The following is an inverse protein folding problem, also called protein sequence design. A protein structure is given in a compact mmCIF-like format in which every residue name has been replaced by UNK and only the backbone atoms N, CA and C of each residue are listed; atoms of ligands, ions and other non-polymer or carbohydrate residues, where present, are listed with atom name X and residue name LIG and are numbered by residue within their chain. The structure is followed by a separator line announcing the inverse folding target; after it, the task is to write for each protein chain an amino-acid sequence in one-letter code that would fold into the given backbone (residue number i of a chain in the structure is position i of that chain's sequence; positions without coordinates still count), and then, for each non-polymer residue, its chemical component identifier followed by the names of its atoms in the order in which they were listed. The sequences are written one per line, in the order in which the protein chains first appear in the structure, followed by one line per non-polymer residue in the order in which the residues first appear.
data_IF_789807748924
#
_entry.id   IF_789807748924
#
_cell.length_a   1.000
_cell.length_b   1.000
_cell.length_c   1.000
_cell.angle_alpha   90.00
_cell.angle_beta   90.00
_cell.angle_gamma   90.00
#
_symmetry.space_group_name_H-M   'P 1'
#
loop_
_entity.id
_entity.type
_entity.pdbx_description
1 polymer ?
#
# COMPACT_ATOMS: atom_id res chain seq x y z
N UNK A 1 -45.57 -18.43 9.36
CA UNK A 1 -45.60 -17.55 10.71
C UNK A 1 -44.35 -16.43 10.23
N UNK A 2 -45.45 -15.29 10.96
CA UNK A 2 -45.30 -13.59 9.87
C UNK A 2 -44.60 -12.91 10.50
N UNK A 3 -42.90 -12.91 10.55
CA UNK A 3 -42.66 -11.68 11.38
C UNK A 3 -42.52 -10.24 11.39
N UNK A 4 -42.77 -9.32 12.04
CA UNK A 4 -43.38 -7.58 11.90
C UNK A 4 -41.90 -7.32 12.12
N UNK A 5 -41.47 -6.65 11.15
CA UNK A 5 -40.81 -5.14 10.96
C UNK A 5 -40.93 -4.23 11.75
N UNK A 6 -39.59 -4.06 12.48
CA UNK A 6 -39.75 -2.61 13.31
C UNK A 6 -38.90 -1.73 12.71
N UNK A 7 -39.32 -0.77 12.23
CA UNK A 7 -38.65 0.79 11.50
C UNK A 7 -38.21 1.18 13.15
N UNK A 8 -37.12 1.21 13.31
CA UNK A 8 -36.26 2.03 14.55
C UNK A 8 -35.72 3.57 13.59
N UNK A 9 -36.03 4.62 13.95
CA UNK A 9 -35.96 6.06 13.33
C UNK A 9 -34.76 6.61 13.64
N UNK A 10 -34.60 7.32 12.77
CA UNK A 10 -33.38 8.72 12.76
C UNK A 10 -32.96 9.00 14.12
N UNK A 11 -31.91 9.21 14.69
CA UNK A 11 -31.56 10.22 15.65
C UNK A 11 -30.46 11.55 15.03
N UNK A 12 -30.53 12.64 14.18
CA UNK A 12 -29.66 13.20 13.72
C UNK A 12 -29.35 14.31 14.99
N UNK A 13 -27.87 14.06 14.98
CA UNK A 13 -27.14 15.25 16.18
C UNK A 13 -26.44 15.68 15.27
N UNK A 14 -26.89 16.96 15.10
CA UNK A 14 -25.51 18.04 14.85
C UNK A 14 -25.51 19.04 15.97
N UNK A 15 -23.97 18.99 15.97
CA UNK A 15 -23.21 19.85 17.03
C UNK A 15 -22.55 20.82 16.23
N UNK A 16 -22.91 22.11 16.30
CA UNK A 16 -22.14 22.89 15.51
C UNK A 16 -21.32 23.66 16.30
N UNK A 17 -19.51 23.58 16.66
CA UNK A 17 -19.06 24.41 17.15
C UNK A 17 -18.49 25.73 16.53
N UNK A 18 -18.59 26.39 15.99
CA UNK A 18 -18.27 27.59 15.81
C UNK A 18 -16.75 27.79 16.92
N UNK A 19 -15.67 27.88 16.82
CA UNK A 19 -14.56 28.38 17.67
C UNK A 19 -13.42 29.25 16.43
N UNK A 20 -13.96 30.79 16.41
CA UNK A 20 -13.24 32.04 16.09
C UNK A 20 -11.94 31.88 17.79
N UNK A 21 -10.85 31.55 17.27
CA UNK A 21 -9.93 32.15 17.97
C UNK A 21 -8.81 32.88 16.86
N UNK A 22 -8.73 34.07 17.35
CA UNK A 22 -7.44 34.90 17.49
C UNK A 22 -6.63 34.76 16.23
N UNK A 23 -6.31 35.80 14.77
CA UNK A 23 -5.30 35.91 14.32
C UNK A 23 -4.37 36.79 15.59
N UNK A 24 -3.25 36.36 15.44
CA UNK A 24 -2.41 37.02 15.85
C UNK A 24 -1.44 37.46 14.81
N UNK A 25 -0.76 38.11 14.29
CA UNK A 25 0.48 38.82 13.26
C UNK A 25 1.79 38.12 13.50
N UNK A 26 1.70 36.77 13.16
CA UNK A 26 3.23 36.26 12.56
C UNK A 26 4.36 37.30 12.67
N UNK A 27 5.35 37.93 13.38
CA UNK A 27 6.61 38.65 12.92
C UNK A 27 7.37 37.53 12.09
N UNK A 28 7.61 38.29 10.90
CA UNK A 28 8.41 37.76 9.69
C UNK A 28 10.39 37.43 10.20
N UNK A 29 9.91 36.53 11.18
CA UNK A 29 11.66 36.58 10.98
C UNK A 29 12.03 35.99 9.73
N UNK A 30 12.85 36.29 9.05
CA UNK A 30 13.46 36.59 7.75
C UNK A 30 14.07 35.51 8.54
N UNK A 31 14.15 34.13 7.75
CA UNK A 31 14.81 32.66 7.80
C UNK A 31 16.15 33.35 6.29
N UNK A 32 17.42 32.84 7.28
CA UNK A 32 18.70 32.88 6.04
C UNK A 32 18.33 32.51 4.79
N UNK A 33 18.57 33.07 3.77
CA UNK A 33 18.40 32.45 2.38
C UNK A 33 19.11 30.97 2.33
N UNK A 34 18.89 30.15 2.21
CA UNK A 34 19.25 28.59 1.43
C UNK A 34 20.47 29.20 0.66
N UNK A 35 21.26 28.82 0.65
CA UNK A 35 22.95 28.58 -0.24
C UNK A 35 22.45 27.69 -0.57
N UNK A 36 21.35 27.58 -2.28
CA UNK A 36 21.52 26.47 -3.37
C UNK A 36 23.23 26.20 -3.12
N UNK A 37 23.41 25.36 -3.03
CA UNK A 37 24.76 24.45 -3.06
C UNK A 37 24.20 23.13 -4.38
N UNK A 38 24.68 23.96 -5.41
CA UNK A 38 24.49 23.03 -6.68
C UNK A 38 25.20 21.80 -6.69
N UNK A 39 24.60 20.72 -5.91
CA UNK A 39 25.30 19.11 -5.95
C UNK A 39 24.94 19.19 -8.18
N UNK A 40 25.99 19.21 -8.38
CA UNK A 40 26.09 18.70 -9.79
C UNK A 40 26.29 17.26 -9.35
N UNK A 41 25.14 16.50 -9.06
CA UNK A 41 25.50 15.19 -9.53
C UNK A 41 26.27 14.72 -10.67
N UNK A 42 27.16 14.36 -10.62
CA UNK A 42 28.02 14.27 -12.14
C UNK A 42 27.69 12.59 -12.31
N UNK A 43 26.30 12.18 -12.85
CA UNK A 43 26.42 9.89 -12.94
C UNK A 43 27.68 10.11 -14.03
N UNK A 44 28.55 9.88 -13.51
CA UNK A 44 29.70 9.77 -14.04
C UNK A 44 28.98 8.05 -14.45
N UNK A 45 29.42 7.59 -16.32
CA UNK A 45 29.02 6.37 -16.42
C UNK A 45 30.06 5.14 -15.49
N UNK A 46 29.28 4.25 -14.46
CA UNK A 46 30.11 3.41 -14.15
C UNK A 46 30.56 2.63 -15.85
N UNK A 47 31.85 2.33 -15.57
CA UNK A 47 32.04 1.53 -16.73
C UNK A 47 31.71 0.20 -16.32
N UNK A 48 31.32 -0.54 -17.41
CA UNK A 48 30.93 -1.89 -17.69
C UNK A 48 32.05 -2.69 -17.03
N UNK A 49 32.20 -3.24 -15.79
CA UNK A 49 32.63 -4.30 -14.96
C UNK A 49 33.16 -5.27 -15.43
N UNK A 50 33.79 -6.08 -16.39
CA UNK A 50 33.45 -7.07 -16.93
C UNK A 50 33.10 -8.58 -16.30
N UNK A 51 32.69 -9.02 -16.73
CA UNK A 51 31.91 -10.85 -15.89
C UNK A 51 32.89 -11.06 -14.92
N UNK A 52 32.75 -11.31 -13.86
CA UNK A 52 33.42 -12.02 -12.85
C UNK A 52 32.47 -12.82 -12.69
N UNK A 53 32.76 -14.20 -12.74
CA UNK A 53 31.46 -14.81 -11.79
C UNK A 53 31.68 -15.28 -10.61
N UNK A 54 30.49 -14.99 -9.76
CA UNK A 54 30.89 -14.94 -8.11
C UNK A 54 30.20 -16.84 -7.72
N UNK A 55 31.62 -17.68 -7.64
CA UNK A 55 31.31 -18.41 -7.10
C UNK A 55 31.55 -18.36 -5.50
N UNK A 56 29.92 -18.24 -4.66
CA UNK A 56 29.64 -18.01 -3.57
C UNK A 56 28.70 -18.40 -3.22
N UNK A 57 29.54 -19.75 -2.39
CA UNK A 57 28.46 -20.98 -1.78
C UNK A 57 27.51 -19.99 -0.88
N UNK A 58 26.12 -20.48 -0.55
CA UNK A 58 25.25 -19.81 0.10
C UNK A 58 25.15 -20.57 1.50
N UNK A 59 25.99 -20.36 2.25
CA UNK A 59 25.52 -20.69 3.81
C UNK A 59 24.25 -19.97 4.11
N UNK A 60 22.90 -20.64 3.65
CA UNK A 60 21.57 -20.47 3.68
C UNK A 60 20.82 -20.39 5.18
N UNK A 61 21.85 -19.72 5.85
CA UNK A 61 20.41 -19.68 7.54
C UNK A 61 19.22 -19.54 7.23
N UNK A 62 18.10 -20.70 7.34
CA UNK A 62 17.30 -20.85 7.56
C UNK A 62 15.96 -19.93 8.34
N UNK A 63 16.13 -18.76 7.80
CA UNK A 63 14.42 -18.24 8.53
C UNK A 63 13.54 -18.52 7.85
N UNK A 64 12.71 -19.73 8.30
CA UNK A 64 11.30 -19.89 7.53
C UNK A 64 10.56 -19.30 7.70
N UNK A 65 10.63 -18.27 5.93
CA UNK A 65 9.83 -18.01 5.69
C UNK A 65 8.84 -18.75 4.86
N UNK A 66 7.93 -19.05 6.01
CA UNK A 66 6.64 -19.80 5.71
C UNK A 66 6.05 -19.21 4.47
N UNK A 67 6.35 -20.55 3.05
CA UNK A 67 6.01 -20.51 1.95
C UNK A 67 4.81 -20.79 2.29
N UNK A 68 3.44 -19.56 2.12
CA UNK A 68 2.63 -19.96 1.82
C UNK A 68 2.58 -20.07 0.49
N UNK A 69 1.96 -21.80 -0.14
CA UNK A 69 1.97 -22.31 -1.31
C UNK A 69 1.64 -21.38 -2.33
N UNK A 70 2.12 -21.02 -2.95
CA UNK A 70 1.74 -20.47 -4.42
C UNK A 70 0.80 -21.52 -4.54
N UNK A 71 -0.44 -21.54 -4.34
CA UNK A 71 -2.03 -21.50 -4.95
C UNK A 71 -2.03 -20.69 -6.27
N UNK A 72 -1.50 -20.91 -7.54
CA UNK A 72 -1.60 -20.44 -9.09
C UNK A 72 -3.29 -21.12 -9.21
N UNK A 73 -4.02 -19.98 -8.62
CA UNK A 73 -5.12 -19.32 -9.21
C UNK A 73 -5.53 -19.73 -10.96
N UNK A 74 -5.28 -21.02 -11.73
CA UNK A 74 -5.21 -20.88 -13.05
C UNK A 74 -6.75 -20.31 -13.53
N UNK A 75 -6.75 -19.09 -14.23
CA UNK A 75 -7.60 -19.00 -15.24
C UNK A 75 -9.46 -19.39 -14.34
N UNK A 76 -9.34 -19.27 -13.00
CA UNK A 76 -11.21 -18.98 -12.38
C UNK A 76 -11.38 -17.67 -12.53
N UNK A 77 -12.34 -16.58 -13.22
CA UNK A 77 -12.90 -16.04 -13.14
C UNK A 77 -13.88 -15.71 -11.64
N UNK A 78 -13.01 -15.83 -10.70
CA UNK A 78 -13.74 -16.02 -9.26
C UNK A 78 -12.40 -16.30 -8.21
N UNK A 79 -12.41 -15.60 -7.45
CA UNK A 79 -12.65 -14.47 -6.60
C UNK A 79 -11.75 -14.48 -6.08
N UNK A 80 -11.57 -12.57 -5.79
CA UNK A 80 -10.73 -12.40 -4.25
C UNK A 80 -11.13 -13.11 -2.75
N UNK A 81 -10.27 -14.02 -2.46
CA UNK A 81 -10.79 -14.58 -0.95
C UNK A 81 -11.54 -15.49 -0.78
N UNK A 82 -12.41 -17.00 -0.51
CA UNK A 82 -13.00 -17.60 -0.59
C UNK A 82 -14.15 -16.95 0.30
N UNK A 83 -13.12 -16.59 1.56
CA UNK A 83 -13.64 -15.54 2.69
C UNK A 83 -14.28 -14.03 2.44
N UNK A 84 -14.17 -13.73 1.20
CA UNK A 84 -14.61 -12.20 0.94
C UNK A 84 -13.70 -11.49 1.52
N UNK A 85 -12.42 -11.43 1.78
CA UNK A 85 -11.42 -10.45 2.14
C UNK A 85 -10.32 -10.45 1.29
N UNK A 86 -9.27 -9.44 1.60
CA UNK A 86 -8.19 -8.64 1.13
C UNK A 86 -7.39 -10.54 0.92
N UNK A 87 -6.32 -11.15 -0.30
CA UNK A 87 -5.34 -11.67 -0.13
C UNK A 87 -4.57 -10.88 -0.74
N UNK A 88 -2.83 -12.01 -0.65
CA UNK A 88 -2.15 -11.50 -1.35
C UNK A 88 -1.75 -13.06 -2.31
N UNK A 89 -2.19 -13.28 -3.52
CA UNK A 89 -2.20 -13.86 -4.48
C UNK A 89 -0.62 -13.90 -4.98
N UNK A 90 0.57 -13.26 -4.31
CA UNK A 90 1.90 -13.43 -4.52
C UNK A 90 2.49 -12.08 -5.71
N UNK A 91 3.71 -11.98 -6.08
CA UNK A 91 4.35 -11.34 -6.54
C UNK A 91 3.92 -11.16 -8.38
N UNK A 92 3.54 -10.22 -9.04
CA UNK A 92 2.72 -10.13 -10.27
C UNK A 92 3.78 -9.04 -10.81
N UNK A 93 3.87 -9.12 -12.25
CA UNK A 93 3.83 -8.16 -13.11
C UNK A 93 3.48 -6.59 -12.96
N UNK A 94 4.53 -5.97 -11.89
CA UNK A 94 4.05 -4.17 -12.07
C UNK A 94 3.60 -4.25 -10.52
N UNK A 95 3.19 -5.54 -9.51
CA UNK A 95 3.71 -5.39 -8.39
C UNK A 95 4.33 -6.40 -7.47
N UNK A 96 5.50 -5.99 -7.76
CA UNK A 96 6.43 -7.08 -7.25
C UNK A 96 6.70 -7.02 -5.69
N UNK A 97 6.94 -5.42 -5.02
CA UNK A 97 7.30 -5.51 -3.61
C UNK A 97 6.66 -5.63 -2.51
N UNK A 98 6.83 -5.65 -1.33
CA UNK A 98 6.72 -6.48 0.06
C UNK A 98 5.15 -6.01 0.67
N UNK A 99 4.14 -6.79 0.65
CA UNK A 99 2.91 -7.14 1.05
C UNK A 99 3.26 -7.58 2.75
N UNK A 100 2.71 -6.41 4.00
CA UNK A 100 2.76 -6.80 5.10
C UNK A 100 1.50 -7.27 5.59
N UNK A 101 1.74 -8.07 6.27
CA UNK A 101 0.77 -9.12 6.84
C UNK A 101 0.50 -9.23 8.40
N UNK A 102 -0.74 -9.41 8.89
CA UNK A 102 -1.08 -9.90 10.20
C UNK A 102 -0.58 -11.10 10.74
N UNK A 103 -0.49 -11.18 11.80
CA UNK A 103 -0.29 -12.76 12.52
C UNK A 103 -1.12 -13.90 11.63
N UNK A 104 -2.45 -13.81 10.91
CA UNK A 104 -3.16 -14.67 10.38
C UNK A 104 -2.68 -14.42 8.82
N UNK A 105 -1.83 -13.91 8.17
CA UNK A 105 -1.24 -13.98 7.19
C UNK A 105 -2.48 -12.91 5.82
N UNK A 106 -3.25 -11.89 6.68
CA UNK A 106 -3.64 -10.98 6.02
C UNK A 106 -3.05 -9.95 5.24
N UNK A 107 -3.40 -9.29 4.34
CA UNK A 107 -2.96 -8.19 3.67
C UNK A 107 -3.08 -6.84 4.59
N UNK A 108 -2.13 -6.29 5.46
CA UNK A 108 -2.49 -5.16 6.37
C UNK A 108 -1.98 -3.28 5.31
N UNK A 109 -0.59 -4.13 4.44
CA UNK A 109 -0.22 -2.70 3.86
C UNK A 109 0.82 -3.52 2.46
N UNK A 110 1.07 -2.82 1.73
CA UNK A 110 1.48 -2.55 0.36
C UNK A 110 2.57 -1.79 0.43
N UNK A 111 4.03 -1.81 0.01
CA UNK A 111 5.00 -0.59 -0.06
C UNK A 111 4.97 -0.50 -1.65
N UNK A 112 4.94 0.56 -2.49
CA UNK A 112 4.72 0.57 -3.85
C UNK A 112 6.47 0.69 -3.88
N UNK A 113 6.89 -0.17 -4.37
CA UNK A 113 8.26 -0.45 -5.74
C UNK A 113 8.30 0.55 -6.78
N UNK A 114 9.47 1.43 -7.55
CA UNK A 114 9.29 1.60 -9.05
C UNK A 114 9.30 0.94 -9.85
N UNK A 115 7.89 1.01 -11.05
CA UNK A 115 7.47 0.74 -11.72
C UNK A 115 5.88 -0.12 -11.16
N UNK A 116 5.97 -0.09 -10.28
CA UNK A 116 4.49 -1.03 -9.73
C UNK A 116 3.11 0.10 -10.29
N UNK A 117 1.69 -0.83 -10.99
CA UNK A 117 0.84 0.13 -11.40
C UNK A 117 -0.35 -0.13 -10.09
N UNK A 118 -1.08 0.51 -10.08
CA UNK A 118 -2.49 0.44 -8.44
C UNK A 118 -3.23 -1.03 -9.35
N UNK A 119 -3.55 -0.75 -10.80
CA UNK A 119 -4.18 -2.02 -11.18
C UNK A 119 -3.56 -3.33 -10.61
N UNK A 120 -2.21 -3.24 -10.92
CA UNK A 120 -1.53 -4.75 -10.56
C UNK A 120 -1.46 -4.83 -9.06
N UNK A 121 -1.22 -4.11 -8.34
CA UNK A 121 -1.51 -3.82 -6.83
C UNK A 121 -2.84 -4.72 -6.48
N UNK A 122 -3.86 -3.94 -7.14
CA UNK A 122 -5.16 -4.44 -6.92
C UNK A 122 -5.48 -5.88 -7.27
N UNK A 123 -4.65 -6.32 -7.84
CA UNK A 123 -5.15 -8.08 -9.04
C UNK A 123 -4.61 -8.30 -7.83
N UNK A 124 -3.12 -8.59 -7.47
CA UNK A 124 -2.40 -8.89 -6.58
C UNK A 124 -2.87 -9.38 -5.00
N UNK A 125 -3.33 -8.24 -4.16
CA UNK A 125 -4.25 -8.16 -3.11
C UNK A 125 -5.49 -8.11 -3.18
N UNK A 126 -6.25 -8.76 -4.24
CA UNK A 126 -7.16 -8.98 -4.68
C UNK A 126 -8.51 -7.81 -4.01
N UNK A 127 -8.26 -6.48 -3.97
CA UNK A 127 -9.04 -5.81 -3.93
C UNK A 127 -8.80 -4.58 -4.67
N UNK A 128 -10.42 -3.96 -4.64
CA UNK A 128 -10.55 -2.99 -5.86
C UNK A 128 -10.46 -1.66 -4.78
N UNK A 129 -10.84 -1.12 -5.57
CA UNK A 129 -10.39 0.83 -5.10
C UNK A 129 -9.43 0.86 -3.87
N UNK A 130 -8.50 0.33 -4.27
CA UNK A 130 -7.34 0.27 -3.36
C UNK A 130 -7.10 1.73 -3.22
N UNK A 131 -6.84 2.71 -3.83
CA UNK A 131 -6.42 4.11 -4.20
C UNK A 131 -7.03 5.29 -3.50
N UNK A 132 -9.41 5.05 -3.89
CA UNK A 132 -9.58 5.69 -2.95
C UNK A 132 -10.12 5.07 -1.87
N UNK A 133 -9.68 4.35 -1.34
CA UNK A 133 -9.38 3.52 0.04
C UNK A 133 -8.05 4.52 1.31
N UNK A 134 -7.44 4.74 0.25
CA UNK A 134 -5.80 5.44 0.47
C UNK A 134 -6.39 6.76 0.24
N UNK A 135 -7.59 7.45 0.04
CA UNK A 135 -7.84 8.75 -0.25
C UNK A 135 -6.55 9.12 -1.43
N UNK A 136 -6.34 8.32 -2.35
CA UNK A 136 -5.00 8.69 -3.58
C UNK A 136 -6.23 9.08 -4.61
N UNK A 137 -5.93 10.50 -5.46
CA UNK A 137 -6.37 10.54 -6.67
C UNK A 137 -5.66 10.12 -7.54
N UNK A 138 -5.68 8.88 -8.09
CA UNK A 138 -5.16 8.00 -9.07
C UNK A 138 -3.90 7.91 -9.48
N UNK A 139 -2.84 8.18 -8.76
CA UNK A 139 -1.38 7.92 -9.04
C UNK A 139 -0.84 7.80 -7.26
N UNK A 140 0.33 6.64 -7.55
CA UNK A 140 1.09 6.24 -6.50
C UNK A 140 2.23 6.16 -6.87
N UNK A 141 3.35 6.88 -6.32
CA UNK A 141 4.30 6.87 -5.65
C UNK A 141 5.54 5.77 -5.31
N UNK A 142 6.85 5.57 -5.48
CA UNK A 142 7.69 4.17 -5.06
C UNK A 142 7.99 4.70 -3.60
N UNK A 143 7.65 3.97 -2.47
CA UNK A 143 7.67 4.33 -0.70
C UNK A 143 6.37 4.79 -0.66
N UNK A 144 5.16 5.10 -1.29
CA UNK A 144 4.21 5.21 -0.84
C UNK A 144 3.83 3.95 0.19
N UNK A 145 2.74 3.46 0.96
CA UNK A 145 2.17 2.55 1.89
C UNK A 145 0.97 2.66 2.04
N UNK A 146 0.25 2.07 0.91
CA UNK A 146 -1.10 1.94 1.07
C UNK A 146 -1.55 0.98 2.24
N UNK A 147 -2.41 1.43 3.14
CA UNK A 147 -3.14 0.57 3.90
C UNK A 147 -4.27 -0.34 3.40
N UNK A 148 -3.90 -1.62 3.49
CA UNK A 148 -5.19 -1.95 3.45
C UNK A 148 -5.87 -2.91 4.70
N UNK A 149 -7.40 -2.51 4.65
CA UNK A 149 -7.72 -3.08 5.87
C UNK A 149 -8.86 -4.31 5.72
N UNK A 150 -7.62 -5.75 7.02
CA UNK A 150 -8.10 -7.12 6.56
C UNK A 150 -9.26 -7.52 6.65
N UNK A 151 -10.14 -6.64 7.43
CA UNK A 151 -11.63 -6.89 8.34
C UNK A 151 -12.46 -6.40 7.25
N UNK A 152 -12.22 -5.44 6.37
CA UNK A 152 -13.43 -4.82 5.28
C UNK A 152 -13.48 -6.08 4.81
N UNK A 153 -15.08 -6.34 4.05
CA UNK A 153 -14.55 -7.53 3.09
C UNK A 153 -14.95 -6.47 1.58
N UNK A 154 -14.35 -7.57 0.51
CA UNK A 154 -14.79 -6.89 -0.61
C UNK A 154 -15.80 -6.69 -1.38
N UNK A 155 -16.36 -6.25 -2.06
CA UNK A 155 -17.35 -5.42 -2.30
C UNK A 155 -18.43 -7.00 -3.39
#
# INVERSE_FOLDING_TARGET
MKVPSKLAAVALAAALALGFAACSPVVDAAAPAPTSDVVVATHAPTPAAASGEPTHSPESTTEVATAAGQVYFNGVAGGCGADGYAVDSGPAPMANDTVETDAEGRPIAYVVAEGDAPQAIQERICLTNLLERNGLNGYIQPGDRLTIDPTVPIP
#
